data_IF_512144791213
#
_entry.id   IF_512144791213
#
_cell.length_a   1.000
_cell.length_b   1.000
_cell.length_c   1.000
_cell.angle_alpha   90.00
_cell.angle_beta   90.00
_cell.angle_gamma   90.00
#
_symmetry.space_group_name_H-M   'P 1'
#
loop_
_entity.id
_entity.type
_entity.pdbx_description
1 polymer ?
#
# COMPACT_ATOMS: atom_id res chain seq x y z
N UNK A 1 -11.29 0.22 8.62
CA UNK A 1 -10.37 -0.11 7.03
C UNK A 1 -9.04 -0.63 7.12
N UNK A 2 -9.06 -1.89 6.89
CA UNK A 2 -7.68 -2.33 7.23
C UNK A 2 -6.23 -2.16 6.64
N UNK A 3 -5.48 -1.97 6.82
CA UNK A 3 -4.24 -0.60 6.44
C UNK A 3 -3.90 -1.49 4.44
N UNK A 4 -3.77 -2.72 4.81
CA UNK A 4 -3.27 -3.56 3.76
C UNK A 4 -4.38 -3.18 2.51
N UNK A 5 -5.45 -2.64 2.37
CA UNK A 5 -6.64 -2.63 2.23
C UNK A 5 -6.29 -0.84 1.25
N UNK A 6 -6.09 -0.22 2.48
CA UNK A 6 -5.49 1.50 2.10
C UNK A 6 -4.16 1.44 1.22
N UNK A 7 -3.37 0.70 1.33
CA UNK A 7 -1.84 0.36 0.47
C UNK A 7 -2.58 0.10 -0.98
N UNK A 8 -3.60 -0.57 -0.89
CA UNK A 8 -3.94 -1.14 -2.26
C UNK A 8 -4.55 -0.32 -3.13
N UNK A 9 -5.69 0.21 -2.24
CA UNK A 9 -6.36 1.67 -2.79
C UNK A 9 -5.35 3.04 -3.45
N UNK A 10 -4.84 3.30 -2.46
CA UNK A 10 -3.51 4.50 -2.85
C UNK A 10 -2.65 4.45 -4.21
N UNK A 11 -2.39 2.92 -4.22
CA UNK A 11 -1.73 2.41 -5.37
C UNK A 11 -2.40 3.22 -6.36
N UNK A 12 -3.44 2.79 -6.24
CA UNK A 12 -4.22 3.22 -7.94
C UNK A 12 -5.06 4.51 -8.15
N UNK A 13 -5.32 5.10 -6.70
CA UNK A 13 -5.95 6.43 -7.01
C UNK A 13 -5.42 7.34 -6.27
N UNK A 14 -4.48 8.16 -7.12
CA UNK A 14 -3.51 9.28 -6.25
C UNK A 14 -3.99 10.44 -6.12
N UNK A 15 -5.38 10.27 -5.88
CA UNK A 15 -5.96 11.81 -5.32
C UNK A 15 -6.38 11.04 -3.83
N UNK A 16 -5.66 10.21 -3.18
CA UNK A 16 -6.06 9.53 -2.04
C UNK A 16 -4.53 9.88 -1.63
N UNK A 17 -4.78 10.51 -0.16
CA UNK A 17 -3.63 9.84 0.96
C UNK A 17 -4.18 9.57 1.75
N UNK A 18 -3.10 8.57 2.54
CA UNK A 18 -2.93 7.48 3.80
C UNK A 18 -2.85 8.91 5.31
N UNK A 19 -4.18 9.08 5.77
CA UNK A 19 -3.70 10.04 7.13
C UNK A 19 -3.67 9.01 8.23
N UNK A 20 -2.66 9.11 9.01
CA UNK A 20 -1.98 8.56 10.04
C UNK A 20 -1.46 7.21 10.18
N UNK A 21 -0.87 6.35 11.09
CA UNK A 21 -0.62 5.09 11.19
C UNK A 21 -1.03 3.95 11.46
N UNK A 22 -0.61 2.69 11.95
CA UNK A 22 -1.02 1.57 12.23
C UNK A 22 -1.88 1.91 13.86
N UNK A 23 -2.85 1.60 13.53
CA UNK A 23 -3.74 1.80 14.86
C UNK A 23 -3.76 0.19 15.54
N UNK A 24 -3.62 -0.64 15.17
CA UNK A 24 -3.30 -2.28 15.31
C UNK A 24 -2.43 -2.24 14.90
N UNK A 25 -1.61 -4.14 14.67
CA UNK A 25 -0.91 -4.87 14.10
C UNK A 25 -1.71 -5.95 14.75
N UNK A 26 -2.86 -6.07 13.42
CA UNK A 26 -3.19 -7.42 13.03
C UNK A 26 -2.58 -8.37 11.65
N UNK A 27 -2.65 -9.78 11.82
CA UNK A 27 -2.34 -10.45 10.11
C UNK A 27 -3.44 -11.35 9.74
N UNK A 28 -3.31 -11.23 8.32
CA UNK A 28 -4.23 -12.96 7.53
C UNK A 28 -3.93 -13.90 8.41
N UNK A 29 -4.93 -14.80 8.77
CA UNK A 29 -4.11 -15.80 8.63
C UNK A 29 -5.47 -17.10 7.97
N UNK A 30 -5.37 -18.19 7.67
CA UNK A 30 -6.27 -19.18 7.07
C UNK A 30 -6.58 -20.49 8.29
N UNK A 31 -7.91 -20.59 8.54
CA UNK A 31 -8.45 -20.94 9.49
C UNK A 31 -8.62 -22.55 9.26
N UNK A 32 -8.28 -23.08 10.16
CA UNK A 32 -8.55 -24.49 9.83
C UNK A 32 -9.59 -25.39 11.10
N UNK A 33 -10.04 -25.96 10.63
CA UNK A 33 -11.17 -26.96 11.62
C UNK A 33 -10.26 -27.03 12.95
N UNK A 34 -10.64 -26.79 13.83
CA UNK A 34 -10.49 -27.54 15.40
C UNK A 34 -10.84 -28.78 15.27
N UNK A 35 -10.54 -29.85 15.46
CA UNK A 35 -11.03 -31.00 15.81
C UNK A 35 -12.39 -31.04 16.80
N UNK A 36 -13.07 -31.33 15.71
CA UNK A 36 -14.63 -31.95 16.73
C UNK A 36 -14.40 -33.28 17.47
N UNK A 37 -14.62 -33.00 18.31
CA UNK A 37 -14.95 -33.83 19.69
C UNK A 37 -13.94 -34.06 20.51
N UNK A 38 -14.01 -34.15 22.13
CA UNK A 38 -13.35 -33.92 23.33
C UNK A 38 -12.27 -35.01 23.53
N UNK A 39 -12.23 -36.17 22.75
CA UNK A 39 -11.30 -37.39 23.23
C UNK A 39 -10.14 -37.72 22.26
N UNK A 40 -10.24 -36.91 21.20
CA UNK A 40 -9.04 -37.51 20.00
C UNK A 40 -8.39 -35.79 19.75
N UNK A 41 -8.26 -34.55 20.85
CA UNK A 41 -7.78 -33.54 20.35
C UNK A 41 -6.66 -33.05 20.13
N UNK A 42 -5.60 -34.23 20.14
CA UNK A 42 -4.11 -34.05 19.74
C UNK A 42 -3.88 -34.09 17.88
N UNK A 43 -4.66 -34.99 17.84
CA UNK A 43 -4.38 -35.92 16.61
C UNK A 43 -4.92 -34.76 15.07
N UNK A 44 -6.03 -34.77 14.95
CA UNK A 44 -6.58 -34.07 13.72
C UNK A 44 -6.08 -32.78 13.50
N UNK A 45 -5.91 -31.66 14.61
CA UNK A 45 -5.50 -30.37 14.58
C UNK A 45 -3.98 -30.23 13.81
N UNK A 46 -3.38 -31.29 14.26
CA UNK A 46 -1.70 -31.65 13.80
C UNK A 46 -1.83 -31.65 12.08
N UNK A 47 -2.64 -32.78 12.02
CA UNK A 47 -2.70 -33.66 10.53
C UNK A 47 -2.68 -32.31 9.45
N UNK A 48 -3.63 -31.48 10.00
CA UNK A 48 -3.71 -30.18 8.61
C UNK A 48 -3.12 -28.90 9.05
N UNK A 49 -2.90 -28.39 9.93
CA UNK A 49 -2.49 -27.41 10.54
C UNK A 49 -0.65 -27.35 10.85
N UNK A 50 -0.63 -28.26 11.27
CA UNK A 50 1.11 -28.64 11.46
C UNK A 50 1.90 -28.20 9.56
N UNK A 51 1.67 -28.85 8.66
CA UNK A 51 2.24 -29.15 7.72
C UNK A 51 1.33 -27.43 6.76
N UNK A 52 0.67 -27.17 7.35
CA UNK A 52 0.15 -25.91 6.64
C UNK A 52 1.00 -24.55 6.87
N UNK A 53 1.07 -24.88 8.41
CA UNK A 53 1.95 -23.77 8.93
C UNK A 53 3.78 -23.90 8.50
N UNK A 54 4.15 -25.26 8.21
CA UNK A 54 5.41 -25.47 8.30
C UNK A 54 5.63 -24.62 6.56
N UNK A 55 4.45 -24.60 5.34
CA UNK A 55 4.39 -24.61 4.45
C UNK A 55 4.55 -22.98 4.52
N UNK A 56 3.96 -22.61 4.91
CA UNK A 56 3.53 -21.03 5.23
C UNK A 56 4.97 -20.30 5.61
N UNK A 57 5.93 -20.68 6.61
CA UNK A 57 7.08 -20.67 6.55
C UNK A 57 7.91 -20.59 5.61
N UNK A 58 8.24 -21.94 5.17
CA UNK A 58 8.87 -22.27 4.02
C UNK A 58 8.73 -21.23 3.03
N UNK A 59 7.23 -20.48 3.12
CA UNK A 59 7.09 -19.79 1.67
C UNK A 59 7.61 -18.09 2.09
N UNK A 60 7.32 -17.59 3.31
CA UNK A 60 7.83 -16.51 3.66
C UNK A 60 9.26 -16.74 3.57
N UNK A 61 10.09 -17.60 4.22
CA UNK A 61 11.52 -17.87 4.21
C UNK A 61 12.32 -17.91 2.62
N UNK A 62 11.69 -18.61 1.74
CA UNK A 62 11.66 -18.75 0.50
C UNK A 62 11.62 -17.19 -0.81
N UNK A 63 10.92 -16.06 0.08
CA UNK A 63 10.72 -15.24 -0.16
C UNK A 63 9.24 -15.05 -1.37
N UNK A 64 8.76 -16.04 -1.76
CA UNK A 64 7.95 -15.96 -2.73
C UNK A 64 6.46 -15.35 -2.36
N UNK A 65 6.08 -15.77 -0.87
CA UNK A 65 5.16 -14.66 -0.50
C UNK A 65 5.18 -13.21 -0.61
N UNK A 66 6.53 -12.55 -0.67
CA UNK A 66 6.91 -11.41 -1.17
C UNK A 66 6.82 -11.11 -2.50
N UNK A 67 6.84 -11.86 -3.32
CA UNK A 67 6.72 -11.60 -5.15
C UNK A 67 5.37 -12.05 -5.78
N UNK A 68 5.14 -12.16 -5.05
CA UNK A 68 3.54 -12.79 -4.94
C UNK A 68 2.19 -11.64 -4.38
N UNK A 69 3.32 -10.86 -3.20
CA UNK A 69 2.59 -9.41 -2.81
C UNK A 69 2.92 -8.55 -3.87
N UNK A 70 4.38 -8.09 -4.57
CA UNK A 70 4.37 -7.73 -5.39
C UNK A 70 3.71 -7.55 -6.55
N UNK A 71 3.44 -8.65 -7.31
CA UNK A 71 2.80 -9.29 -8.40
C UNK A 71 1.48 -8.62 -8.35
N UNK A 72 1.03 -9.10 -7.40
CA UNK A 72 -0.39 -9.14 -7.27
C UNK A 72 -0.91 -6.83 -6.93
N UNK A 73 0.05 -6.71 -6.34
CA UNK A 73 -0.21 -5.29 -5.47
C UNK A 73 0.34 -3.96 -6.62
N UNK A 74 1.05 -4.70 -7.49
CA UNK A 74 2.11 -3.67 -8.28
C UNK A 74 1.41 -4.26 -9.72
N UNK A 75 2.03 -5.02 -10.41
CA UNK A 75 2.54 -5.49 -11.49
C UNK A 75 1.23 -5.84 -12.47
N UNK A 76 0.17 -6.67 -12.04
CA UNK A 76 -1.07 -7.28 -12.55
C UNK A 76 -2.39 -6.31 -12.33
N UNK A 77 -2.65 -5.37 -11.26
CA UNK A 77 -3.83 -4.63 -11.45
C UNK A 77 -3.50 -3.40 -11.63
N UNK A 78 -2.74 -2.46 -12.08
CA UNK A 78 -2.34 -1.50 -12.26
C UNK A 78 -1.89 -0.60 -11.14
N UNK A 79 -0.85 -1.18 -10.03
CA UNK A 79 -0.23 -0.51 -9.03
C UNK A 79 1.14 -0.25 -9.64
N UNK A 80 1.14 1.10 -9.08
CA UNK A 80 2.53 2.33 -9.06
C UNK A 80 2.45 3.05 -10.07
N UNK A 81 0.88 3.32 -10.80
CA UNK A 81 1.02 4.60 -11.34
C UNK A 81 0.75 5.79 -10.43
N UNK A 82 0.91 6.03 -9.11
CA UNK A 82 0.99 6.86 -8.36
C UNK A 82 2.45 7.44 -7.95
N UNK A 83 3.04 6.00 -8.27
CA UNK A 83 5.02 5.36 -8.28
C UNK A 83 5.43 6.53 -9.24
N UNK A 84 4.61 6.63 -10.51
CA UNK A 84 5.07 7.51 -11.95
C UNK A 84 5.13 9.00 -11.69
N UNK A 85 4.49 9.18 -10.81
CA UNK A 85 4.53 10.93 -10.73
C UNK A 85 5.80 11.24 -9.80
N UNK A 86 6.74 11.89 -10.29
CA UNK A 86 7.72 12.39 -9.69
C UNK A 86 7.22 13.00 -8.56
N UNK A 87 7.31 12.65 -7.41
CA UNK A 87 7.09 13.54 -6.19
C UNK A 87 7.86 14.08 -6.11
N UNK A 88 8.54 14.93 -6.86
CA UNK A 88 9.46 16.50 -7.21
C UNK A 88 9.20 17.01 -9.06
N UNK A 89 8.32 17.21 -9.05
CA UNK A 89 7.53 18.50 -9.46
C UNK A 89 7.79 19.33 -7.83
N UNK A 90 9.00 19.77 -7.45
CA UNK A 90 9.12 21.18 -6.83
C UNK A 90 7.29 21.61 -7.40
N UNK A 91 6.63 22.56 -6.71
CA UNK A 91 5.74 22.98 -7.14
C UNK A 91 6.62 24.21 -7.69
N UNK A 92 6.56 24.24 -8.69
CA UNK A 92 6.99 25.12 -10.10
C UNK A 92 5.90 26.30 -9.78
N UNK A 93 6.92 27.05 -8.54
CA UNK A 93 6.06 28.29 -8.60
C UNK A 93 5.43 29.03 -10.05
N UNK A 94 4.23 28.09 -10.39
CA UNK A 94 4.07 28.52 -11.67
C UNK A 94 3.95 30.34 -12.39
N UNK A 95 4.68 30.71 -13.31
CA UNK A 95 4.03 32.42 -13.59
C UNK A 95 2.93 32.76 -13.01
N UNK A 96 1.60 31.95 -12.68
CA UNK A 96 0.75 32.58 -11.80
C UNK A 96 1.16 33.36 -9.90
N UNK A 97 2.82 33.01 -9.77
CA UNK A 97 2.73 33.49 -8.21
C UNK A 97 3.62 34.51 -8.71
N UNK A 98 4.56 34.54 -9.27
CA UNK A 98 5.53 35.91 -10.08
C UNK A 98 5.22 36.77 -10.95
N UNK A 99 3.96 36.44 -12.03
CA UNK A 99 3.03 37.31 -12.53
C UNK A 99 2.63 38.70 -12.03
N UNK A 100 2.63 39.03 -10.26
CA UNK A 100 2.45 40.29 -9.79
C UNK A 100 3.74 41.30 -10.44
N UNK A 101 4.96 40.92 -10.18
CA UNK A 101 5.81 41.70 -10.27
C UNK A 101 5.88 42.04 -11.91
N UNK A 102 5.50 41.32 -13.02
CA UNK A 102 5.48 41.94 -14.44
C UNK A 102 4.68 42.71 -14.34
N UNK A 103 3.31 42.61 -13.95
CA UNK A 103 2.19 43.72 -13.78
C UNK A 103 2.68 44.84 -13.48
N UNK A 104 3.12 44.93 -12.29
CA UNK A 104 3.82 45.81 -11.13
C UNK A 104 4.99 46.83 -12.09
N UNK A 105 5.55 45.78 -13.16
CA UNK A 105 6.59 46.62 -13.87
C UNK A 105 5.89 47.12 -14.88
N UNK A 106 5.18 46.68 -15.90
CA UNK A 106 4.35 46.96 -16.85
C UNK A 106 3.88 48.22 -16.62
N UNK A 107 3.13 48.42 -15.18
CA UNK A 107 2.26 49.85 -15.33
C UNK A 107 3.39 50.65 -14.70
N UNK A 108 4.27 50.51 -13.82
CA UNK A 108 5.14 51.42 -13.85
C UNK A 108 5.78 52.08 -14.99
N UNK A 109 6.01 51.51 -16.26
CA UNK A 109 6.62 51.68 -17.26
C UNK A 109 5.86 52.82 -18.52
N UNK A 110 4.45 52.37 -17.91
CA UNK A 110 3.16 53.05 -18.80
C UNK A 110 3.18 55.05 -18.17
N UNK A 111 2.90 54.39 -16.86
CA UNK A 111 2.62 55.60 -16.04
C UNK A 111 4.01 56.70 -15.65
N UNK A 112 4.97 56.15 -16.10
CA UNK A 112 6.67 57.15 -16.00
C UNK A 112 6.80 58.21 -17.27
#
# INVERSE_FOLDING_TARGET
>A
MESAVIEYITERYCNLTQVGGLLDNKGYGIATRKGCEPRIHLITSSLYRTPLSEAIVKLQETGVLRELKIRWWSQKSGGGACLSKPSASLQEMGLKNVGGVFIILIVGSIFA
#
